data_IF_648320873464
#
_entry.id   IF_648320873464
#
_cell.length_a   1.000
_cell.length_b   1.000
_cell.length_c   1.000
_cell.angle_alpha   90.00
_cell.angle_beta   90.00
_cell.angle_gamma   90.00
#
_symmetry.space_group_name_H-M   'P 1'
#
loop_
_entity.id
_entity.type
_entity.pdbx_description
1 polymer ?
#
# COMPACT_ATOMS: atom_id res chain seq x y z
N UNK A 1 11.83 -35.52 -49.63
CA UNK A 1 10.75 -35.78 -48.91
C UNK A 1 11.10 -36.44 -47.33
N UNK A 2 12.45 -36.68 -46.77
CA UNK A 2 12.96 -37.03 -45.44
C UNK A 2 12.59 -35.72 -44.01
N UNK A 3 12.65 -34.18 -44.97
CA UNK A 3 12.91 -33.04 -44.05
C UNK A 3 11.67 -33.42 -43.09
N UNK A 4 10.45 -33.57 -43.68
CA UNK A 4 9.03 -33.06 -43.49
C UNK A 4 8.68 -34.04 -42.22
N UNK A 5 9.16 -35.43 -42.04
CA UNK A 5 8.92 -36.16 -41.42
C UNK A 5 9.88 -36.07 -40.07
N UNK A 6 10.74 -35.51 -39.70
CA UNK A 6 11.94 -34.75 -38.87
C UNK A 6 11.08 -34.14 -38.17
N UNK A 7 10.22 -32.65 -38.70
CA UNK A 7 9.82 -31.62 -38.19
C UNK A 7 8.57 -32.13 -37.45
N UNK A 8 7.72 -32.73 -37.74
CA UNK A 8 6.16 -33.03 -37.40
C UNK A 8 6.56 -34.31 -36.08
N UNK A 9 7.82 -35.36 -35.88
CA UNK A 9 8.17 -35.57 -35.08
C UNK A 9 8.40 -34.75 -33.76
N UNK A 10 9.27 -34.06 -34.17
CA UNK A 10 9.78 -32.85 -33.14
C UNK A 10 8.44 -32.00 -31.98
N UNK A 11 7.42 -31.87 -33.02
CA UNK A 11 6.37 -31.06 -32.67
C UNK A 11 5.45 -31.66 -31.86
N UNK A 12 5.37 -33.11 -32.09
CA UNK A 12 4.66 -34.14 -31.59
C UNK A 12 5.37 -34.36 -30.11
N UNK A 13 6.35 -34.29 -29.94
CA UNK A 13 7.06 -34.25 -28.84
C UNK A 13 6.92 -33.43 -28.18
N UNK A 14 7.19 -32.51 -28.40
CA UNK A 14 6.79 -31.04 -27.88
C UNK A 14 5.45 -30.58 -26.81
N UNK A 15 4.36 -31.03 -28.03
CA UNK A 15 3.22 -31.55 -27.21
C UNK A 15 2.82 -32.17 -26.37
N UNK A 16 3.56 -33.11 -26.03
CA UNK A 16 3.21 -34.30 -25.36
C UNK A 16 4.09 -33.97 -24.05
N UNK A 17 5.39 -33.24 -24.02
CA UNK A 17 5.64 -32.53 -22.82
C UNK A 17 4.91 -31.53 -21.72
N UNK A 18 4.25 -30.98 -23.01
CA UNK A 18 3.53 -29.62 -22.64
C UNK A 18 2.31 -30.03 -21.76
N UNK A 19 1.72 -31.21 -22.41
CA UNK A 19 0.79 -31.77 -21.49
C UNK A 19 0.97 -32.55 -20.60
N UNK A 20 1.66 -33.18 -20.06
CA UNK A 20 2.52 -33.86 -18.67
C UNK A 20 2.76 -32.46 -17.83
N UNK A 21 3.29 -31.66 -18.11
CA UNK A 21 3.42 -30.43 -17.28
C UNK A 21 1.92 -29.70 -16.87
N UNK A 22 1.00 -29.13 -17.75
CA UNK A 22 -0.05 -29.07 -17.58
C UNK A 22 -0.81 -30.06 -16.26
N UNK A 23 -0.94 -31.65 -16.38
CA UNK A 23 -1.59 -32.44 -16.07
C UNK A 23 -0.67 -32.56 -14.19
N UNK A 24 0.77 -32.34 -14.16
CA UNK A 24 1.09 -31.88 -12.81
C UNK A 24 1.07 -30.68 -12.10
N UNK A 25 0.64 -29.84 -12.76
CA UNK A 25 -0.44 -28.47 -12.30
C UNK A 25 -1.29 -28.64 -11.33
N UNK A 26 -2.19 -29.11 -12.41
CA UNK A 26 -3.69 -29.94 -11.67
C UNK A 26 -3.57 -30.45 -10.76
N UNK A 27 -2.78 -31.21 -10.82
CA UNK A 27 -2.39 -32.57 -9.45
C UNK A 27 -1.79 -32.28 -8.08
N UNK A 28 -1.21 -31.34 -8.35
CA UNK A 28 -0.91 -30.09 -7.56
C UNK A 28 -1.90 -29.21 -6.68
N UNK A 29 -2.15 -28.22 -7.07
CA UNK A 29 -3.10 -27.53 -6.45
C UNK A 29 -4.28 -28.67 -5.83
N UNK A 30 -4.60 -29.31 -6.47
CA UNK A 30 -5.52 -30.55 -5.78
C UNK A 30 -5.57 -30.81 -4.46
N UNK A 31 -3.96 -31.14 -4.35
CA UNK A 31 -3.37 -31.82 -3.01
C UNK A 31 -3.34 -30.90 -2.05
N UNK A 32 -3.06 -29.23 -2.52
CA UNK A 32 -2.45 -28.03 -1.78
C UNK A 32 -4.43 -28.16 -0.93
N UNK A 33 -5.44 -28.17 -1.67
CA UNK A 33 -6.78 -27.50 -1.33
C UNK A 33 -7.54 -28.70 -0.76
N UNK A 34 -6.92 -29.81 -0.48
CA UNK A 34 -7.37 -30.59 0.41
C UNK A 34 -6.67 -30.52 2.09
N UNK A 35 -5.76 -29.98 2.07
CA UNK A 35 -4.79 -29.66 3.55
C UNK A 35 -5.58 -28.48 4.41
N UNK A 36 -6.46 -27.53 3.45
CA UNK A 36 -6.63 -26.20 4.01
C UNK A 36 -8.64 -26.98 5.14
N UNK A 37 -8.50 -27.83 5.26
CA UNK A 37 -10.26 -28.33 5.17
C UNK A 37 -10.09 -28.81 7.13
N UNK A 38 -9.20 -29.09 7.35
CA UNK A 38 -9.32 -29.68 8.72
C UNK A 38 -8.29 -28.69 10.37
N UNK A 39 -8.77 -27.51 10.35
CA UNK A 39 -8.48 -26.77 11.19
C UNK A 39 -9.11 -25.29 11.96
N UNK A 40 -10.31 -26.19 12.05
CA UNK A 40 -11.04 -25.22 12.70
C UNK A 40 -10.90 -25.05 14.35
N UNK A 41 -9.76 -24.79 14.59
CA UNK A 41 -9.75 -24.70 16.37
C UNK A 41 -10.05 -23.37 16.26
N UNK A 42 -11.40 -23.21 17.40
CA UNK A 42 -11.70 -21.77 18.06
C UNK A 42 -11.02 -21.54 18.51
N UNK A 43 -9.93 -20.40 18.65
CA UNK A 43 -9.24 -19.74 19.46
C UNK A 43 -10.23 -18.49 20.33
N UNK A 44 -10.18 -18.56 21.51
CA UNK A 44 -11.22 -17.50 22.36
C UNK A 44 -10.28 -16.26 22.19
N UNK A 45 -11.10 -15.42 21.69
CA UNK A 45 -10.44 -13.90 21.93
C UNK A 45 -9.98 -13.09 22.84
N UNK A 46 -8.88 -13.47 23.69
CA UNK A 46 -8.88 -12.98 24.90
C UNK A 46 -7.75 -10.96 24.59
N UNK A 47 -9.06 -10.21 24.87
CA UNK A 47 -8.58 -8.92 24.60
C UNK A 47 -7.04 -8.38 25.29
N UNK A 48 -6.06 -8.51 24.85
CA UNK A 48 -4.67 -8.04 24.89
C UNK A 48 -4.54 -6.56 24.48
N UNK A 49 -4.55 -5.66 25.52
CA UNK A 49 -3.76 -4.52 25.22
C UNK A 49 -2.76 -4.11 24.85
N UNK A 50 -2.52 -3.91 23.58
CA UNK A 50 -0.53 -3.96 23.41
C UNK A 50 -0.08 -2.87 23.16
N UNK A 51 0.25 -1.74 23.75
CA UNK A 51 0.69 -0.54 23.03
C UNK A 51 2.52 -0.76 22.23
N UNK A 52 1.59 -0.82 20.87
CA UNK A 52 3.26 -0.65 19.78
C UNK A 52 2.88 1.12 19.12
N UNK A 53 3.93 1.37 19.22
CA UNK A 53 4.16 2.78 18.79
C UNK A 53 4.44 2.39 16.89
N UNK A 54 3.07 2.86 16.77
CA UNK A 54 3.13 2.65 15.29
C UNK A 54 2.85 4.09 14.55
N UNK A 55 3.86 4.51 13.51
CA UNK A 55 3.64 5.40 12.95
C UNK A 55 2.63 6.31 12.19
N UNK A 56 1.93 4.98 12.12
CA UNK A 56 0.71 5.48 11.81
C UNK A 56 -0.23 6.70 12.75
N UNK A 57 -0.01 7.99 12.05
CA UNK A 57 -0.82 9.19 13.08
C UNK A 57 -1.46 9.04 13.81
N UNK A 58 -1.58 8.88 15.34
CA UNK A 58 -3.02 8.51 16.20
C UNK A 58 -4.05 9.44 16.07
N UNK A 59 -4.98 8.77 14.76
CA UNK A 59 -6.60 9.33 14.84
C UNK A 59 -6.96 8.88 15.97
N UNK A 60 -7.56 9.85 16.27
CA UNK A 60 -8.27 10.17 17.87
C UNK A 60 -9.81 9.24 17.25
N UNK A 61 -10.34 8.56 18.08
CA UNK A 61 -10.98 7.80 17.41
C UNK A 61 -12.63 7.99 17.91
N UNK A 62 -12.74 9.41 18.75
CA UNK A 62 -13.95 10.03 18.93
C UNK A 62 -14.42 10.68 17.43
N UNK A 63 -15.41 10.26 17.07
CA UNK A 63 -16.28 11.12 15.59
C UNK A 63 -15.80 10.53 14.79
N UNK A 64 -14.88 9.34 14.37
CA UNK A 64 -14.60 9.03 12.53
C UNK A 64 -15.40 7.88 12.63
N UNK A 65 -16.17 7.98 11.22
CA UNK A 65 -17.05 7.18 10.60
C UNK A 65 -16.54 5.81 10.68
N UNK A 66 -17.48 4.63 10.51
CA UNK A 66 -17.32 3.44 10.46
C UNK A 66 -16.65 3.08 9.26
N UNK A 67 -16.85 3.30 8.23
CA UNK A 67 -15.58 3.70 7.15
C UNK A 67 -14.04 4.08 7.01
N UNK A 68 -13.70 4.95 7.51
CA UNK A 68 -12.70 5.39 8.34
C UNK A 68 -11.97 4.42 9.42
N UNK A 69 -12.89 4.00 10.14
CA UNK A 69 -12.08 3.10 11.19
C UNK A 69 -11.75 1.55 10.84
N UNK A 70 -12.52 1.32 9.62
CA UNK A 70 -12.34 0.00 8.88
C UNK A 70 -11.28 0.61 7.89
N UNK A 71 -11.20 1.06 7.17
CA UNK A 71 -9.98 1.61 6.30
C UNK A 71 -8.63 1.72 7.23
N UNK A 72 -8.60 2.24 7.93
CA UNK A 72 -7.36 2.62 9.12
C UNK A 72 -7.50 1.06 9.49
N UNK A 73 -7.75 0.08 9.80
CA UNK A 73 -7.66 -0.86 10.74
C UNK A 73 -6.55 -2.07 9.33
N UNK A 74 -7.82 -1.81 8.09
CA UNK A 74 -6.90 -2.37 6.77
C UNK A 74 -5.98 -1.85 6.58
N UNK A 75 -5.33 -0.41 6.72
CA UNK A 75 -4.05 -0.08 6.23
C UNK A 75 -2.63 -0.33 7.30
N UNK A 76 -3.39 -0.35 8.53
CA UNK A 76 -2.69 -1.37 9.28
C UNK A 76 -2.15 -2.42 9.17
N UNK A 77 -3.16 -3.18 8.61
CA UNK A 77 -2.78 -4.93 8.19
C UNK A 77 -2.11 -4.62 6.78
N UNK A 78 -1.31 -3.68 6.05
CA UNK A 78 -0.78 -3.44 4.73
C UNK A 78 -2.00 -3.78 3.50
N UNK A 79 -3.43 -3.76 3.74
CA UNK A 79 -4.00 -4.34 3.18
C UNK A 79 -4.55 -3.12 2.51
N UNK A 80 -3.71 -2.64 1.38
CA UNK A 80 -4.25 -1.02 1.06
C UNK A 80 -5.28 -1.47 -0.15
N UNK A 81 -5.18 -2.49 -0.69
CA UNK A 81 -6.54 -2.70 -2.12
C UNK A 81 -7.82 -2.83 -1.36
N UNK A 82 -8.06 -3.19 -0.13
CA UNK A 82 -9.03 -3.18 0.43
C UNK A 82 -9.23 -2.44 0.80
N UNK A 83 -8.70 -1.13 1.65
CA UNK A 83 -8.46 0.01 2.62
C UNK A 83 -9.31 0.70 1.51
N UNK A 84 -9.08 1.04 0.33
CA UNK A 84 -9.58 1.90 -0.88
C UNK A 84 -10.99 2.33 -1.32
N UNK A 85 -11.52 0.76 -0.98
CA UNK A 85 -13.53 1.00 -1.50
C UNK A 85 -13.73 2.23 -0.14
N UNK A 86 -13.00 1.82 1.10
CA UNK A 86 -13.94 2.23 2.23
C UNK A 86 -13.51 3.70 2.27
N UNK A 87 -12.21 4.28 1.97
CA UNK A 87 -11.34 5.76 1.66
C UNK A 87 -12.59 6.29 0.83
N UNK A 88 -12.94 6.17 -0.50
CA UNK A 88 -13.52 6.40 -1.29
C UNK A 88 -14.78 6.16 -1.03
N UNK A 89 -15.71 5.47 -0.21
CA UNK A 89 -16.93 5.76 0.79
C UNK A 89 -16.39 7.38 1.54
N UNK A 90 -15.41 7.26 2.40
CA UNK A 90 -15.89 8.32 3.14
C UNK A 90 -15.77 9.69 2.43
N UNK A 91 -14.49 9.66 1.74
CA UNK A 91 -14.56 11.33 0.46
C UNK A 91 -15.54 11.42 0.03
N UNK A 92 -16.48 10.83 -0.64
CA UNK A 92 -17.73 10.47 -1.18
C UNK A 92 -18.86 11.13 -0.57
N UNK A 93 -18.47 10.53 1.18
CA UNK A 93 -19.66 11.32 2.26
C UNK A 93 -19.38 12.53 2.73
N UNK A 94 -17.87 13.01 3.27
CA UNK A 94 -17.13 14.04 3.47
C UNK A 94 -16.19 14.20 2.62
N UNK A 95 -16.11 14.65 1.87
CA UNK A 95 -15.05 15.56 0.50
C UNK A 95 -13.99 16.13 1.51
N UNK A 96 -14.19 16.95 2.60
CA UNK A 96 -13.36 17.46 3.27
C UNK A 96 -12.38 16.87 4.31
N UNK A 97 -12.77 15.41 4.37
CA UNK A 97 -11.97 15.02 5.39
C UNK A 97 -10.37 14.62 4.59
N UNK A 98 -9.52 15.39 5.17
CA UNK A 98 -8.03 15.63 4.71
C UNK A 98 -7.31 14.32 4.73
N UNK A 99 -7.43 13.40 6.27
CA UNK A 99 -7.24 12.43 6.72
C UNK A 99 -7.64 11.32 5.91
N UNK A 100 -9.08 10.92 5.02
CA UNK A 100 -9.24 10.14 4.29
C UNK A 100 -8.45 10.60 2.89
N UNK A 101 -7.94 11.54 2.70
CA UNK A 101 -7.43 11.78 1.41
C UNK A 101 -5.85 11.33 1.54
N UNK A 102 -5.35 11.93 2.53
CA UNK A 102 -3.53 11.21 2.79
C UNK A 102 -4.10 9.81 2.98
N UNK A 103 -4.59 9.10 3.58
CA UNK A 103 -4.60 7.65 3.07
C UNK A 103 -4.76 6.95 2.01
N UNK A 104 -5.53 7.33 1.31
CA UNK A 104 -5.92 7.44 -0.31
C UNK A 104 -4.63 7.65 -0.80
N UNK A 105 -3.66 8.69 -0.57
CA UNK A 105 -2.85 8.97 -0.87
C UNK A 105 -1.48 7.51 -0.55
N UNK A 106 -1.19 7.59 0.62
CA UNK A 106 -0.90 6.95 0.90
C UNK A 106 -0.74 5.12 0.60
N UNK A 107 -2.11 4.63 0.42
CA UNK A 107 -2.27 3.47 0.19
C UNK A 107 -2.12 3.45 -1.62
N UNK A 108 -2.55 3.89 -2.00
CA UNK A 108 -2.34 4.32 -3.51
C UNK A 108 -0.94 3.94 -3.43
N UNK A 109 -0.04 4.43 -3.22
CA UNK A 109 1.78 5.07 -3.40
C UNK A 109 2.20 3.60 -3.08
N UNK A 110 1.64 2.59 -1.35
CA UNK A 110 1.95 1.83 -1.79
C UNK A 110 1.52 0.70 -2.68
N UNK A 111 0.57 0.62 -3.25
CA UNK A 111 0.43 0.15 -4.53
C UNK A 111 1.25 0.58 -5.57
N UNK A 112 1.70 1.44 -6.13
CA UNK A 112 2.57 1.79 -7.27
C UNK A 112 1.65 2.93 -8.04
N UNK A 113 0.50 3.05 -7.20
CA UNK A 113 -0.38 4.19 -8.46
C UNK A 113 0.21 5.60 -7.66
N UNK A 114 1.03 5.98 -8.42
CA UNK A 114 1.84 7.23 -7.81
C UNK A 114 0.89 8.52 -8.28
N UNK A 115 0.00 7.83 -10.09
CA UNK A 115 -0.54 9.33 -10.31
C UNK A 115 -2.07 9.84 -9.33
N UNK A 116 -2.51 8.34 -9.12
CA UNK A 116 -3.66 8.59 -7.28
C UNK A 116 -2.93 8.89 -5.91
N UNK A 117 -1.94 8.35 -5.76
CA UNK A 117 -1.52 9.14 -4.72
C UNK A 117 -0.90 10.57 -4.69
N UNK A 118 -0.73 11.30 -5.66
CA UNK A 118 0.22 12.59 -5.52
C UNK A 118 -1.42 13.42 -5.66
N UNK A 119 -1.99 13.17 -6.66
CA UNK A 119 -3.71 13.60 -6.68
C UNK A 119 -4.34 13.66 -5.50
N UNK A 120 -4.33 12.65 -4.47
CA UNK A 120 -5.32 12.53 -3.61
C UNK A 120 -4.53 13.26 -1.75
N UNK A 121 -3.10 13.30 -2.33
CA UNK A 121 -2.16 13.92 -1.48
C UNK A 121 -2.44 15.81 -1.45
N UNK A 122 -2.49 16.21 -2.96
CA UNK A 122 -2.41 17.21 -3.45
C UNK A 122 -4.54 17.84 -2.59
N UNK A 123 -5.13 17.16 -2.80
CA UNK A 123 -6.55 17.39 -1.79
C UNK A 123 -6.39 17.51 -0.49
N UNK A 124 -5.49 16.86 -0.11
CA UNK A 124 -5.32 16.48 1.71
C UNK A 124 -5.07 17.75 1.92
N UNK A 125 -4.08 18.31 0.89
CA UNK A 125 -3.09 19.77 1.41
C UNK A 125 -3.69 20.67 1.26
N UNK A 126 -4.89 20.36 -0.16
CA UNK A 126 -5.61 21.87 -0.39
C UNK A 126 -6.92 21.89 0.68
N UNK A 127 -6.94 21.01 2.08
CA UNK A 127 -8.39 21.05 2.61
C UNK A 127 -7.29 21.58 3.86
N UNK A 128 -6.36 20.75 4.14
CA UNK A 128 -5.43 21.43 5.44
C UNK A 128 -3.98 21.49 5.08
N UNK A 129 -3.39 22.76 4.59
CA UNK A 129 -2.20 23.14 3.98
C UNK A 129 -0.51 22.59 5.26
N UNK A 130 -1.72 22.43 6.01
CA UNK A 130 -0.53 21.71 7.65
C UNK A 130 -0.79 20.57 7.55
N UNK A 131 -1.18 19.31 6.97
CA UNK A 131 -1.39 18.32 7.57
C UNK A 131 -0.24 17.37 7.32
N UNK A 132 0.38 17.05 8.70
CA UNK A 132 2.13 16.46 8.63
C UNK A 132 2.08 15.34 7.61
N UNK A 133 1.14 14.66 7.46
CA UNK A 133 1.17 12.83 7.17
C UNK A 133 1.27 13.55 5.75
N UNK A 134 0.19 13.96 5.20
CA UNK A 134 0.06 14.30 3.92
C UNK A 134 1.76 14.91 3.12
N UNK A 135 2.44 16.08 4.11
CA UNK A 135 3.41 16.47 3.62
C UNK A 135 4.46 15.60 3.47
N UNK A 136 4.46 14.72 4.83
CA UNK A 136 5.61 13.71 4.91
C UNK A 136 5.55 12.51 3.51
N UNK A 137 4.45 11.98 3.38
CA UNK A 137 4.10 10.94 2.77
C UNK A 137 4.38 11.22 1.08
N UNK A 138 3.80 12.91 0.97
CA UNK A 138 3.80 13.35 -0.25
C UNK A 138 5.41 13.92 -0.98
N UNK A 139 6.32 13.92 0.09
CA UNK A 139 7.81 13.94 -0.24
C UNK A 139 8.76 12.86 -0.40
N UNK A 140 8.14 11.89 0.54
CA UNK A 140 8.25 10.30 0.15
C UNK A 140 8.07 9.76 -1.19
N UNK A 141 7.09 10.14 -1.89
CA UNK A 141 6.16 9.51 -3.15
C UNK A 141 7.40 10.46 -3.97
N UNK A 142 7.71 11.98 -3.73
CA UNK A 142 8.80 12.85 -4.65
C UNK A 142 9.83 12.41 -4.83
N UNK A 143 10.57 11.70 -3.86
CA UNK A 143 11.71 10.73 -3.87
C UNK A 143 11.68 9.72 -4.45
N UNK A 144 10.63 8.87 -4.68
CA UNK A 144 10.20 7.64 -5.38
C UNK A 144 10.50 7.73 -6.92
N UNK A 145 9.53 9.51 -7.22
CA UNK A 145 9.72 9.46 -8.92
C UNK A 145 10.82 10.21 -8.96
N UNK A 146 11.75 10.46 -8.42
CA UNK A 146 13.25 11.52 -8.50
C UNK A 146 13.31 12.84 -8.47
N UNK A 147 12.17 13.51 -7.95
CA UNK A 147 11.99 14.71 -7.65
C UNK A 147 12.37 15.68 -6.00
N UNK A 148 13.76 15.11 -6.03
CA UNK A 148 14.67 15.41 -4.64
C UNK A 148 13.98 16.90 -4.41
N UNK A 149 14.03 18.12 -4.94
CA UNK A 149 13.85 19.50 -4.96
C UNK A 149 12.47 19.49 -4.32
N UNK A 150 11.54 19.01 -4.67
CA UNK A 150 9.77 19.12 -4.39
C UNK A 150 9.92 18.46 -2.74
N UNK A 151 11.18 17.27 -2.77
CA UNK A 151 10.67 16.46 -1.83
C UNK A 151 11.03 17.18 -0.44
N UNK A 152 12.27 18.44 -0.75
CA UNK A 152 13.02 19.28 -0.11
C UNK A 152 11.83 20.27 0.54
N UNK A 153 11.44 21.01 -0.46
CA UNK A 153 10.49 22.07 -0.21
C UNK A 153 9.11 21.54 0.07
N UNK A 154 8.70 20.39 0.81
CA UNK A 154 7.71 19.57 1.64
C UNK A 154 8.67 19.32 2.72
N UNK A 155 9.64 18.76 3.11
CA UNK A 155 10.35 18.84 4.30
C UNK A 155 10.48 20.68 5.18
N UNK A 156 10.74 21.11 4.39
CA UNK A 156 10.62 22.66 4.73
C UNK A 156 9.30 23.22 5.00
N UNK A 157 8.22 23.08 4.75
CA UNK A 157 6.56 23.01 4.91
C UNK A 157 6.43 22.43 5.52
N UNK A 158 6.68 21.06 6.29
CA UNK A 158 6.57 20.11 7.21
C UNK A 158 7.50 21.00 8.66
N UNK A 159 8.59 21.06 8.34
CA UNK A 159 9.18 22.07 9.32
C UNK A 159 8.44 23.14 9.92
N UNK A 160 8.13 24.24 9.10
CA UNK A 160 7.28 25.10 9.66
C UNK A 160 5.79 24.39 10.17
N UNK A 161 5.28 23.52 9.99
CA UNK A 161 3.97 22.98 10.72
C UNK A 161 3.90 22.43 11.76
N UNK A 162 5.34 21.87 12.53
CA UNK A 162 6.07 21.18 13.11
C UNK A 162 6.11 22.12 14.79
N UNK A 163 5.60 22.23 15.73
CA UNK A 163 5.92 22.80 16.65
C UNK A 163 6.48 22.08 17.88
N UNK A 164 6.96 21.11 17.96
CA UNK A 164 8.16 20.66 18.96
C UNK A 164 8.00 19.25 18.31
N UNK A 165 9.57 18.32 18.32
CA UNK A 165 9.77 16.94 17.99
C UNK A 165 8.55 15.83 16.81
N UNK A 166 8.08 16.58 16.22
CA UNK A 166 7.68 15.59 14.81
C UNK A 166 7.97 14.71 14.05
N UNK A 167 7.55 13.68 14.54
CA UNK A 167 8.23 11.75 13.81
C UNK A 167 7.92 12.49 12.06
N UNK A 168 7.23 13.04 11.79
CA UNK A 168 6.80 13.01 10.16
C UNK A 168 8.10 14.16 9.74
N UNK A 169 8.78 14.99 10.33
CA UNK A 169 9.93 15.57 9.92
C UNK A 169 11.22 14.89 10.03
N UNK A 170 11.33 14.01 11.02
CA UNK A 170 12.32 13.20 11.01
C UNK A 170 12.48 12.09 9.89
N UNK A 171 11.22 11.98 9.77
CA UNK A 171 11.20 10.47 8.90
C UNK A 171 11.30 10.73 7.57
N UNK A 172 10.67 12.11 7.13
CA UNK A 172 11.15 12.22 5.77
C UNK A 172 12.34 13.41 5.53
N UNK A 173 13.35 14.01 6.90
CA UNK A 173 14.40 14.24 6.69
C UNK A 173 15.65 12.93 6.12
N UNK A 174 15.08 11.56 6.93
CA UNK A 174 15.87 10.43 7.22
C UNK A 174 15.58 10.08 5.53
N UNK A 175 14.88 10.39 5.06
CA UNK A 175 14.67 9.29 3.89
C UNK A 175 15.38 10.47 2.50
N UNK A 176 15.33 11.63 2.68
CA UNK A 176 16.06 12.65 2.04
C UNK A 176 17.58 12.32 1.87
N UNK A 177 17.89 12.11 3.09
CA UNK A 177 19.36 11.77 3.44
C UNK A 177 19.74 10.17 2.77
N UNK A 178 19.02 9.17 3.08
CA UNK A 178 19.48 8.19 2.50
C UNK A 178 18.93 8.20 0.57
N UNK A 179 18.11 8.88 0.38
CA UNK A 179 18.15 9.51 -1.25
C UNK A 179 19.63 9.54 -1.97
N UNK A 180 19.68 10.90 -1.04
CA UNK A 180 21.29 11.79 -1.45
C UNK A 180 22.42 10.41 -0.98
N UNK A 181 22.16 9.27 -0.40
CA UNK A 181 23.51 8.43 -0.33
C UNK A 181 23.54 7.93 -1.48
N UNK A 182 22.52 7.17 -2.10
CA UNK A 182 21.80 6.22 -3.45
C UNK A 182 22.28 6.81 -4.82
N UNK A 183 22.30 8.44 -5.00
CA UNK A 183 22.76 8.70 -6.30
C UNK A 183 24.42 8.71 -6.33
#
# INVERSE_FOLDING_TARGET
MACQATARARALVADAAAARLRAMIILGMAAILALVISGFASVAFAAGSDSGSDSAGKYKSYGVSAEMREAIALVKQEAFADALPFLQKEVAGDPSNADAWNLIGFSSRKLGDYVTSEAAYDKALAINPKHKGALEYKGELFLTLGNLTGAEELLARLRRSCSFNCSEVKDLKDAITAYKKAQ
#
